data_IF_223618002009
#
_entry.id   IF_223618002009
#
_cell.length_a   1.000
_cell.length_b   1.000
_cell.length_c   1.000
_cell.angle_alpha   90.00
_cell.angle_beta   90.00
_cell.angle_gamma   90.00
#
_symmetry.space_group_name_H-M   'P 1'
#
loop_
_entity.id
_entity.type
_entity.pdbx_description
1 polymer ?
#
# COMPACT_ATOMS: atom_id res chain seq x y z
N UNK A 1 -15.72 13.63 -0.11
CA UNK A 1 -14.29 12.46 -0.14
C UNK A 1 -14.19 11.67 -0.65
N UNK A 2 -13.00 10.67 -0.47
CA UNK A 2 -12.71 9.06 -1.57
C UNK A 2 -14.02 8.64 -0.65
N UNK A 3 -13.67 8.02 0.61
CA UNK A 3 -14.65 7.28 1.62
C UNK A 3 -15.97 7.20 1.12
N UNK A 4 -16.37 8.67 0.82
CA UNK A 4 -18.01 8.91 0.46
C UNK A 4 -18.70 8.13 -0.30
N UNK A 5 -18.12 7.74 -1.38
CA UNK A 5 -18.21 7.41 -2.50
C UNK A 5 -18.55 6.13 -2.40
N UNK A 6 -17.78 4.50 -1.14
CA UNK A 6 -18.19 3.75 -0.74
C UNK A 6 -18.99 3.89 0.06
N UNK A 7 -19.58 4.32 0.92
CA UNK A 7 -20.19 5.00 1.58
C UNK A 7 -21.80 5.04 1.01
N UNK A 8 -22.17 5.89 -0.31
CA UNK A 8 -23.07 6.42 -0.80
C UNK A 8 -23.74 5.11 -1.87
N UNK A 9 -22.22 4.16 -2.46
CA UNK A 9 -22.52 2.90 -3.17
C UNK A 9 -22.93 2.01 -2.21
N UNK A 10 -22.61 1.42 -0.77
CA UNK A 10 -23.28 0.98 -0.33
C UNK A 10 -24.79 0.09 -0.12
N UNK A 11 -25.59 1.11 -0.49
CA UNK A 11 -26.86 0.65 -0.28
C UNK A 11 -27.33 -0.44 -1.96
N UNK A 12 -26.05 -0.28 -2.45
CA UNK A 12 -26.25 -1.23 -4.36
C UNK A 12 -25.50 -2.44 -4.00
N UNK A 13 -24.82 -2.63 -2.77
CA UNK A 13 -23.96 -3.60 -2.76
C UNK A 13 -22.48 -3.21 -3.26
N UNK A 14 -22.06 -2.25 -3.75
CA UNK A 14 -20.77 -1.29 -4.45
C UNK A 14 -19.76 -0.57 -3.39
N UNK A 15 -18.39 -0.75 -4.04
CA UNK A 15 -17.75 0.10 -3.55
C UNK A 15 -16.60 0.62 -4.29
N UNK A 16 -15.92 1.91 -4.01
CA UNK A 16 -14.69 2.47 -4.64
C UNK A 16 -13.59 1.45 -4.08
N UNK A 17 -12.80 1.00 -4.92
CA UNK A 17 -11.53 -0.04 -4.19
C UNK A 17 -10.10 0.72 -4.15
N UNK A 18 -9.76 1.85 -4.79
CA UNK A 18 -8.96 2.44 -4.45
C UNK A 18 -8.90 2.93 -3.24
N UNK A 19 -7.79 2.86 -1.75
CA UNK A 19 -8.24 3.05 -0.84
C UNK A 19 -7.08 3.60 -0.18
N UNK A 20 -6.56 4.70 -0.74
CA UNK A 20 -5.47 5.33 0.14
C UNK A 20 -5.67 5.58 1.24
N UNK A 21 -4.39 5.66 2.48
CA UNK A 21 -4.07 5.63 3.65
C UNK A 21 -4.92 6.75 4.05
N UNK A 22 -4.97 7.75 2.96
CA UNK A 22 -5.31 8.99 3.63
C UNK A 22 -7.49 9.30 3.00
N UNK A 23 -7.42 8.36 2.70
CA UNK A 23 -9.38 8.07 2.05
C UNK A 23 -10.50 8.60 3.10
N UNK A 24 -10.17 8.96 4.36
CA UNK A 24 -10.83 9.72 5.17
C UNK A 24 -11.20 10.84 4.84
N UNK A 25 -10.08 11.80 4.30
CA UNK A 25 -9.44 13.03 3.64
C UNK A 25 -9.27 13.31 2.09
N UNK A 26 -9.12 12.48 1.62
CA UNK A 26 -8.49 13.01 -0.22
C UNK A 26 -10.06 13.01 -0.43
N UNK A 27 -9.78 13.67 -1.73
CA UNK A 27 -10.66 13.80 -2.61
C UNK A 27 -10.93 13.04 -4.33
N UNK A 28 -11.55 12.56 -4.59
CA UNK A 28 -11.80 11.99 -6.48
C UNK A 28 -10.80 12.92 -6.77
N UNK A 29 -11.23 14.31 -6.99
CA UNK A 29 -10.31 15.24 -8.15
C UNK A 29 -9.06 14.67 -7.45
N UNK A 30 -8.44 15.00 -6.28
CA UNK A 30 -6.99 15.13 -5.91
C UNK A 30 -6.26 12.88 -5.95
N UNK A 31 -7.15 12.07 -6.09
CA UNK A 31 -6.78 10.72 -6.86
C UNK A 31 -6.76 10.62 -7.69
N UNK A 32 -8.04 11.19 -8.77
CA UNK A 32 -7.22 10.97 -10.28
C UNK A 32 -5.61 12.46 -10.53
N UNK A 33 -5.68 13.51 -10.08
CA UNK A 33 -4.41 13.97 -10.30
C UNK A 33 -3.14 13.70 -9.78
N UNK A 34 -3.17 12.12 -8.45
CA UNK A 34 -2.20 11.63 -8.10
C UNK A 34 -2.13 10.56 -8.69
N UNK A 35 -3.22 10.14 -9.28
CA UNK A 35 -3.55 8.33 -9.65
C UNK A 35 -3.28 7.62 -8.60
N UNK A 36 -3.75 8.07 -7.04
CA UNK A 36 -3.16 7.29 -6.18
C UNK A 36 -4.09 6.21 -5.74
N UNK A 37 -2.69 5.16 -5.25
CA UNK A 37 -3.32 3.78 -4.84
C UNK A 37 -3.78 4.01 -3.59
N UNK A 38 -3.54 2.71 -3.44
CA UNK A 38 -3.39 2.07 -1.77
C UNK A 38 -3.51 0.18 -1.56
N UNK A 39 -3.98 -0.20 -0.41
CA UNK A 39 -3.42 -1.45 0.00
C UNK A 39 -4.02 -2.30 -1.42
N UNK A 40 -5.23 -2.20 -1.21
CA UNK A 40 -6.29 -3.02 -2.66
C UNK A 40 -5.56 -3.20 -4.10
N UNK A 41 -4.30 -2.31 -3.90
CA UNK A 41 -4.09 -1.98 -5.72
C UNK A 41 -3.82 -3.24 -6.45
N UNK A 42 -3.09 -3.99 -5.17
CA UNK A 42 -2.45 -5.21 -5.83
C UNK A 42 -3.82 -6.13 -6.97
N UNK A 43 -4.55 -6.20 -6.41
CA UNK A 43 -5.56 -6.76 -7.12
C UNK A 43 -6.50 -5.86 -7.91
N UNK A 44 -6.58 -4.86 -7.70
CA UNK A 44 -7.54 -3.32 -8.18
C UNK A 44 -7.02 -2.50 -9.29
N UNK A 45 -6.02 -2.70 -8.97
CA UNK A 45 -5.01 -1.60 -10.01
C UNK A 45 -5.20 0.04 -8.94
N UNK A 46 -4.74 1.13 -9.33
CA UNK A 46 -4.74 2.19 -8.96
C UNK A 46 -5.89 3.12 -9.44
N UNK A 47 -6.45 4.35 -9.09
CA UNK A 47 -7.58 5.43 -9.50
C UNK A 47 -7.07 5.21 -10.88
N UNK A 48 -6.68 5.50 -11.90
CA UNK A 48 -7.17 5.42 -13.24
C UNK A 48 -7.70 4.22 -13.97
N UNK A 49 -8.08 2.76 -13.13
CA UNK A 49 -8.42 2.19 -13.34
C UNK A 49 -9.91 1.97 -13.12
N UNK A 50 -10.04 2.67 -12.77
CA UNK A 50 -11.41 3.11 -11.77
C UNK A 50 -12.37 4.27 -12.23
N UNK A 51 -11.31 5.26 -13.21
CA UNK A 51 -11.99 6.42 -13.56
C UNK A 51 -12.86 5.97 -15.16
N UNK A 52 -13.47 6.06 -15.32
CA UNK A 52 -14.43 5.85 -16.72
C UNK A 52 -14.21 7.02 -17.63
N UNK A 53 -14.31 8.28 -16.71
CA UNK A 53 -14.84 9.78 -17.80
C UNK A 53 -14.00 10.54 -16.84
N UNK A 54 -14.07 11.70 -17.34
CA UNK A 54 -13.98 13.00 -16.45
C UNK A 54 -14.24 14.36 -17.59
N UNK A 55 -14.71 15.20 -16.39
CA UNK A 55 -15.31 16.74 -17.62
C UNK A 55 -14.05 17.42 -16.32
N UNK A 56 -13.44 18.35 -17.41
CA UNK A 56 -12.36 19.09 -16.75
C UNK A 56 -12.20 20.77 -17.73
N UNK A 57 -11.83 21.62 -16.75
CA UNK A 57 -11.29 22.61 -16.84
C UNK A 57 -9.90 22.73 -17.55
N UNK A 58 -9.67 22.93 -18.53
CA UNK A 58 -8.08 23.09 -19.18
C UNK A 58 -7.81 24.61 -18.55
N UNK A 59 -5.78 24.81 -18.60
CA UNK A 59 -5.53 26.03 -18.46
C UNK A 59 -5.87 27.12 -19.79
N UNK A 60 -6.45 26.87 -20.73
CA UNK A 60 -6.80 27.75 -21.55
C UNK A 60 -8.56 28.43 -21.37
N UNK A 61 -8.82 27.43 -20.14
CA UNK A 61 -10.46 28.07 -19.68
C UNK A 61 -11.44 26.83 -20.67
N UNK A 62 -10.96 26.14 -21.36
CA UNK A 62 -11.83 25.14 -22.15
C UNK A 62 -12.54 24.02 -21.33
N UNK A 63 -13.39 24.02 -21.66
CA UNK A 63 -14.64 22.63 -20.85
C UNK A 63 -14.33 21.44 -21.41
N UNK A 64 -13.29 20.54 -21.20
CA UNK A 64 -13.51 19.14 -21.91
C UNK A 64 -14.20 18.39 -21.03
N UNK A 65 -14.72 16.85 -22.04
CA UNK A 65 -15.03 15.76 -21.86
C UNK A 65 -14.34 14.71 -22.25
N UNK A 66 -13.31 13.97 -21.38
CA UNK A 66 -12.74 12.94 -21.82
C UNK A 66 -13.73 11.64 -21.61
N UNK A 67 -13.57 10.41 -22.35
CA UNK A 67 -14.32 9.33 -21.62
C UNK A 67 -16.09 9.14 -21.81
N UNK A 68 -16.25 8.49 -20.72
CA UNK A 68 -17.65 8.62 -20.07
C UNK A 68 -17.88 7.60 -19.62
N UNK A 69 -19.31 6.56 -19.53
CA UNK A 69 -19.35 5.45 -18.40
C UNK A 69 -19.38 4.34 -18.82
N UNK A 70 -18.54 4.69 -20.22
CA UNK A 70 -18.42 2.91 -20.48
C UNK A 70 -16.70 2.69 -20.40
N UNK A 71 -16.11 1.26 -19.87
CA UNK A 71 -14.89 1.31 -20.29
C UNK A 71 -14.53 1.12 -21.46
N UNK A 72 -15.29 0.97 -22.82
CA UNK A 72 -14.75 0.56 -24.09
C UNK A 72 -14.82 2.29 -24.72
N UNK A 73 -14.00 2.34 -25.00
CA UNK A 73 -14.23 3.99 -25.91
C UNK A 73 -12.79 3.57 -27.27
N UNK A 74 -13.59 4.77 -28.09
CA UNK A 74 -12.98 4.93 -29.35
C UNK A 74 -11.76 5.78 -29.56
N UNK A 75 -10.88 5.65 -29.98
CA UNK A 75 -9.52 6.50 -29.47
C UNK A 75 -8.26 6.38 -28.50
N UNK A 76 -7.51 7.54 -28.51
CA UNK A 76 -6.50 7.37 -27.35
C UNK A 76 -7.18 7.74 -25.95
N UNK A 77 -6.54 6.99 -24.93
CA UNK A 77 -6.92 6.84 -23.63
C UNK A 77 -6.84 8.02 -22.95
N UNK A 78 -7.34 9.10 -23.27
CA UNK A 78 -7.72 10.53 -22.60
C UNK A 78 -7.52 10.42 -20.91
N UNK A 79 -8.59 9.62 -20.79
CA UNK A 79 -8.90 9.29 -19.41
C UNK A 79 -7.08 8.93 -18.60
N UNK A 80 -7.08 8.11 -19.10
CA UNK A 80 -5.33 7.86 -18.54
C UNK A 80 -4.03 8.56 -18.78
N UNK A 81 -4.20 9.76 -19.59
CA UNK A 81 -3.49 11.15 -20.02
C UNK A 81 -3.54 11.51 -18.98
N UNK A 82 -4.42 11.80 -18.85
CA UNK A 82 -5.18 12.99 -17.64
C UNK A 82 -4.66 12.75 -16.08
N UNK A 83 -5.02 11.19 -15.83
CA UNK A 83 -4.73 10.48 -14.12
C UNK A 83 -2.95 11.02 -14.22
N UNK A 84 -2.90 11.11 -12.99
CA UNK A 84 -1.38 11.29 -12.39
C UNK A 84 -0.72 12.56 -13.30
N UNK A 85 -1.42 13.57 -13.99
CA UNK A 85 -1.33 14.87 -14.17
C UNK A 85 -0.98 15.87 -13.68
N UNK A 86 -0.87 15.52 -11.91
CA UNK A 86 -0.72 16.25 -10.89
C UNK A 86 -1.18 17.81 -10.94
N UNK A 87 -2.58 17.89 -11.75
CA UNK A 87 -3.21 18.69 -12.12
C UNK A 87 -2.07 19.58 -12.98
N UNK A 88 -1.94 19.25 -13.69
CA UNK A 88 -0.48 19.95 -15.17
C UNK A 88 -1.69 19.99 -15.88
N UNK A 89 -2.30 19.39 -16.34
CA UNK A 89 -3.27 19.51 -17.49
C UNK A 89 -4.49 20.21 -17.18
N UNK A 90 -5.15 20.56 -16.60
CA UNK A 90 -6.19 21.06 -15.84
C UNK A 90 -6.88 20.90 -14.49
N UNK A 91 -8.14 21.27 -14.75
CA UNK A 91 -8.54 20.73 -12.78
C UNK A 91 -9.96 20.14 -13.89
N UNK A 92 -9.77 19.02 -12.94
CA UNK A 92 -11.45 17.96 -12.85
C UNK A 92 -12.17 18.13 -11.86
N UNK A 93 -13.77 18.02 -12.62
CA UNK A 93 -14.67 18.54 -11.37
C UNK A 93 -15.73 17.60 -11.54
N UNK A 94 -16.10 16.79 -13.06
CA UNK A 94 -16.86 15.54 -12.53
C UNK A 94 -16.11 14.36 -12.85
N UNK A 95 -16.63 13.52 -12.58
CA UNK A 95 -15.71 12.40 -12.33
C UNK A 95 -16.28 10.78 -12.28
N UNK A 96 -16.85 10.47 -13.63
CA UNK A 96 -17.48 8.87 -13.53
C UNK A 96 -16.57 7.46 -13.25
N UNK A 97 -16.81 6.96 -12.15
CA UNK A 97 -16.35 5.92 -11.09
C UNK A 97 -16.59 4.92 -11.92
N UNK A 98 -15.78 3.76 -11.85
CA UNK A 98 -16.06 2.20 -11.81
C UNK A 98 -16.01 2.34 -10.37
N UNK A 99 -17.48 1.33 -10.05
CA UNK A 99 -17.32 0.34 -8.87
C UNK A 99 -17.37 -0.67 -8.73
N UNK A 100 -16.79 -1.40 -7.66
CA UNK A 100 -17.20 -2.99 -7.69
C UNK A 100 -18.09 -3.47 -6.82
N UNK A 101 -18.75 -5.08 -6.56
CA UNK A 101 -19.03 -5.67 -6.06
C UNK A 101 -18.42 -5.75 -4.48
N UNK A 102 -19.30 -5.27 -3.78
CA UNK A 102 -19.18 -5.88 -1.68
C UNK A 102 -18.47 -7.27 -2.14
N UNK A 103 -17.04 -7.76 -1.73
CA UNK A 103 -16.71 -8.90 -0.92
C UNK A 103 -17.55 -9.51 -0.04
N UNK A 104 -18.40 -10.77 -0.90
CA UNK A 104 -18.94 -11.65 0.35
C UNK A 104 -18.24 -12.45 1.38
N UNK A 105 -16.48 -12.28 0.97
CA UNK A 105 -16.26 -13.22 2.28
C UNK A 105 -14.40 -12.44 2.14
N UNK A 106 -13.50 -12.68 3.42
CA UNK A 106 -12.41 -12.12 3.56
C UNK A 106 -11.73 -13.38 4.18
N UNK A 107 -10.77 -13.96 4.05
CA UNK A 107 -9.46 -14.40 4.57
C UNK A 107 -7.93 -13.90 4.98
N UNK A 108 -7.68 -13.53 6.18
CA UNK A 108 -6.93 -12.38 6.50
C UNK A 108 -6.08 -13.09 7.18
N UNK A 109 -4.67 -13.38 6.80
CA UNK A 109 -3.43 -14.34 7.83
C UNK A 109 -2.47 -12.78 8.21
N UNK A 110 -2.00 -13.27 9.43
CA UNK A 110 -0.93 -11.95 9.83
C UNK A 110 0.20 -12.94 9.90
N UNK A 111 1.18 -12.82 9.46
CA UNK A 111 2.43 -14.03 9.66
C UNK A 111 3.82 -13.56 10.26
N UNK A 112 4.20 -13.90 10.98
CA UNK A 112 5.26 -13.16 11.70
C UNK A 112 6.45 -14.04 11.23
N UNK A 113 7.87 -13.28 10.97
CA UNK A 113 9.09 -13.51 10.64
C UNK A 113 10.23 -13.20 11.32
N UNK A 114 10.87 -14.24 11.44
CA UNK A 114 12.94 -13.58 12.09
C UNK A 114 13.61 -12.66 11.30
N UNK A 115 13.13 -12.16 10.01
CA UNK A 115 14.22 -11.15 9.63
C UNK A 115 12.87 -10.88 8.68
N UNK A 116 13.07 -9.27 8.11
CA UNK A 116 12.55 -8.60 7.16
C UNK A 116 12.57 -8.87 6.08
N UNK A 117 14.02 -10.10 5.41
CA UNK A 117 14.22 -10.61 4.15
C UNK A 117 13.29 -11.43 4.20
N UNK A 118 13.11 -12.37 5.03
CA UNK A 118 12.04 -13.96 5.07
C UNK A 118 11.13 -13.34 4.70
N UNK A 119 10.16 -12.39 5.67
CA UNK A 119 8.98 -11.52 5.21
C UNK A 119 8.58 -11.23 3.64
N UNK A 120 9.93 -10.37 3.30
CA UNK A 120 9.91 -10.34 1.49
C UNK A 120 10.06 -11.31 0.82
N UNK A 121 10.87 -12.52 1.40
CA UNK A 121 10.93 -13.65 0.27
C UNK A 121 9.18 -14.21 0.06
N UNK A 122 8.82 -14.16 1.48
CA UNK A 122 7.27 -14.94 1.76
C UNK A 122 6.21 -14.24 0.40
N UNK A 123 6.89 -13.09 0.24
CA UNK A 123 5.93 -12.30 -0.57
C UNK A 123 6.28 -12.87 -2.37
N UNK A 124 7.53 -13.29 -2.87
CA UNK A 124 7.62 -13.60 -3.79
C UNK A 124 6.86 -15.17 -3.83
N UNK A 125 7.04 -16.35 -3.08
CA UNK A 125 6.89 -17.28 -3.01
C UNK A 125 4.87 -17.28 -3.27
N UNK A 126 4.34 -16.34 -2.86
CA UNK A 126 2.95 -15.97 -3.17
C UNK A 126 2.17 -15.79 -4.23
N UNK A 127 3.00 -14.48 -4.52
CA UNK A 127 3.33 -13.93 -6.14
C UNK A 127 3.48 -15.26 -6.95
N UNK A 128 4.14 -16.48 -6.95
CA UNK A 128 4.91 -16.93 -7.99
C UNK A 128 3.86 -17.97 -7.74
N UNK A 129 3.03 -18.53 -6.78
CA UNK A 129 2.01 -19.79 -6.75
C UNK A 129 1.16 -19.51 -7.47
N UNK A 130 0.76 -18.47 -8.09
CA UNK A 130 -0.09 -17.73 -9.49
C UNK A 130 -1.15 -17.34 -8.19
N UNK A 131 -1.74 -16.98 -6.59
CA UNK A 131 -2.27 -15.92 -6.04
C UNK A 131 -2.16 -14.97 -6.24
N UNK A 132 -3.14 -14.29 -6.34
CA UNK A 132 -3.44 -12.63 -6.34
C UNK A 132 -4.50 -12.12 -4.99
N UNK A 133 -3.65 -11.92 -3.98
CA UNK A 133 -4.54 -11.86 -2.78
C UNK A 133 -4.71 -10.25 -2.89
N UNK A 134 -6.19 -9.69 -2.01
CA UNK A 134 -6.33 -8.02 -2.12
C UNK A 134 -5.54 -7.25 -2.28
N UNK A 135 -5.07 -7.89 -0.90
CA UNK A 135 -3.93 -7.20 -0.22
C UNK A 135 -2.68 -7.62 0.35
N UNK A 136 -1.19 -7.40 0.37
CA UNK A 136 -0.61 -7.79 0.91
C UNK A 136 0.89 -6.78 1.59
N UNK A 137 0.63 -6.85 2.95
CA UNK A 137 1.41 -5.60 3.49
C UNK A 137 2.58 -5.96 4.33
N UNK A 138 3.69 -5.68 4.45
CA UNK A 138 4.67 -5.70 5.33
C UNK A 138 4.98 -4.60 6.15
N UNK A 139 5.20 -4.85 7.66
CA UNK A 139 5.66 -4.14 8.98
C UNK A 139 7.19 -4.50 9.63
N UNK A 140 7.91 -3.79 10.05
CA UNK A 140 9.11 -3.79 10.63
C UNK A 140 9.13 -4.14 11.99
N UNK A 141 9.87 -4.31 12.50
CA UNK A 141 9.70 -4.27 14.36
C UNK A 141 9.95 -2.99 14.67
N UNK A 142 10.27 -1.50 14.41
CA UNK A 142 10.13 -1.03 14.64
C UNK A 142 8.70 -0.01 14.12
N UNK A 143 8.11 -0.38 13.41
CA UNK A 143 6.78 -0.01 12.94
C UNK A 143 5.89 -0.98 13.83
N UNK A 144 6.12 -2.58 14.34
CA UNK A 144 5.50 -3.20 15.03
C UNK A 144 5.05 -2.86 16.55
N UNK A 145 6.28 -1.76 17.19
CA UNK A 145 6.53 -1.50 18.58
C UNK A 145 5.78 -0.09 18.35
N UNK A 146 5.51 0.83 17.35
CA UNK A 146 4.80 1.79 17.39
C UNK A 146 3.30 1.85 17.03
N UNK A 147 2.90 0.57 16.28
CA UNK A 147 1.64 0.28 16.42
C UNK A 147 1.09 -0.39 17.15
N UNK A 148 1.84 -1.02 17.95
CA UNK A 148 1.28 -1.67 19.66
C UNK A 148 1.45 -0.96 20.75
N UNK A 149 2.14 0.12 20.65
CA UNK A 149 2.39 1.09 21.63
C UNK A 149 0.97 1.92 21.51
N UNK A 150 0.14 1.92 20.25
CA UNK A 150 -0.73 2.93 19.64
C UNK A 150 -2.03 2.71 19.79
N UNK A 151 -2.28 1.03 19.42
CA UNK A 151 -3.54 0.24 19.37
C UNK A 151 -3.49 -0.75 20.19
N UNK A 152 -2.72 -1.58 20.19
CA UNK A 152 -2.70 -3.00 21.00
C UNK A 152 -3.01 -3.83 20.13
N UNK A 153 -2.35 -3.81 18.92
CA UNK A 153 -3.08 -4.85 18.10
C UNK A 153 -2.45 -6.06 18.01
N UNK A 154 -2.21 -6.63 19.17
CA UNK A 154 -2.03 -8.25 19.62
C UNK A 154 -1.02 -9.33 18.11
N UNK A 155 -0.06 -7.74 17.83
CA UNK A 155 0.77 -8.85 16.41
C UNK A 155 2.04 -9.46 17.43
N UNK A 156 2.55 -10.80 16.80
CA UNK A 156 3.06 -11.86 17.49
C UNK A 156 4.58 -11.14 18.23
N UNK A 157 4.32 -11.38 19.34
CA UNK A 157 5.92 -10.94 20.13
C UNK A 157 6.93 -11.47 19.54
N UNK A 158 8.06 -10.62 19.74
CA UNK A 158 9.68 -10.75 19.05
C UNK A 158 9.41 -11.16 17.80
N UNK A 159 8.84 -10.78 16.72
CA UNK A 159 8.44 -10.49 15.41
C UNK A 159 9.36 -9.23 14.88
N UNK A 160 10.50 -9.37 14.27
CA UNK A 160 11.50 -8.68 13.51
C UNK A 160 10.54 -8.14 12.32
N UNK A 161 9.51 -9.27 11.23
CA UNK A 161 8.92 -8.40 10.52
C UNK A 161 7.20 -9.13 10.39
N UNK A 162 6.63 -8.70 10.23
CA UNK A 162 5.10 -9.01 10.14
C UNK A 162 4.79 -9.16 8.35
N UNK A 163 4.18 -10.32 7.96
CA UNK A 163 3.32 -9.88 6.82
C UNK A 163 2.00 -9.93 6.85
N UNK A 164 1.05 -9.70 6.48
CA UNK A 164 -0.33 -9.33 6.11
C UNK A 164 -1.11 -9.76 4.84
N UNK A 165 -1.13 -10.73 4.58
CA UNK A 165 -2.04 -11.24 3.65
C UNK A 165 -3.62 -11.44 3.75
N UNK A 166 -4.19 -10.44 2.45
CA UNK A 166 -6.01 -11.02 2.46
C UNK A 166 -6.26 -11.28 1.29
N UNK A 167 -7.08 -12.51 1.40
CA UNK A 167 -7.75 -12.56 -0.27
C UNK A 167 -9.28 -12.12 0.27
N UNK A 168 -9.86 -11.74 -0.66
CA UNK A 168 -11.43 -11.27 -0.96
C UNK A 168 -11.96 -11.65 -1.68
N UNK A 169 -13.22 -11.63 -2.34
CA UNK A 169 -13.75 -12.14 -3.34
C UNK A 169 -15.30 -12.60 -3.01
N UNK A 170 -16.27 -13.76 -4.10
CA UNK A 170 -16.79 -14.37 -3.82
C UNK A 170 -16.52 -15.53 -2.65
N UNK A 171 -17.45 -15.85 -2.25
CA UNK A 171 -17.06 -16.88 -0.91
C UNK A 171 -16.58 -17.68 -1.64
N UNK A 172 -16.93 -18.75 -2.78
CA UNK A 172 -16.40 -20.09 -2.81
C UNK A 172 -14.83 -19.74 -3.67
N UNK A 173 -14.61 -18.89 -4.15
CA UNK A 173 -13.18 -18.77 -4.74
C UNK A 173 -12.64 -18.41 -3.42
N UNK A 174 -12.70 -17.80 -2.53
CA UNK A 174 -11.91 -17.31 -0.94
C UNK A 174 -11.77 -18.86 -0.28
N UNK A 175 -12.68 -19.83 -0.31
CA UNK A 175 -12.72 -21.01 0.28
C UNK A 175 -11.75 -21.77 -0.27
N UNK A 176 -11.42 -22.03 -1.85
CA UNK A 176 -10.50 -22.75 -2.35
C UNK A 176 -9.34 -22.07 -2.46
N UNK A 177 -8.80 -20.47 -2.63
CA UNK A 177 -7.67 -19.89 -2.81
C UNK A 177 -7.13 -19.90 -1.16
N UNK A 178 -8.08 -19.97 0.07
CA UNK A 178 -7.19 -19.98 1.32
C UNK A 178 -6.54 -21.03 1.82
N UNK A 179 -7.26 -22.18 1.28
CA UNK A 179 -6.52 -23.80 1.62
C UNK A 179 -4.92 -23.35 0.65
N UNK A 180 -5.10 -23.23 -0.42
CA UNK A 180 -3.19 -23.20 -1.25
C UNK A 180 -2.94 -21.76 -0.41
N UNK A 181 -3.20 -20.71 0.19
CA UNK A 181 -2.55 -19.65 0.59
C UNK A 181 -2.01 -20.14 1.70
N UNK A 182 -2.84 -20.86 3.16
CA UNK A 182 -2.23 -21.66 4.12
C UNK A 182 -1.10 -22.35 4.07
N UNK A 183 -0.79 -23.25 3.37
CA UNK A 183 -0.21 -24.43 2.74
C UNK A 183 0.76 -23.63 2.51
N UNK A 184 0.99 -22.61 1.15
CA UNK A 184 2.09 -21.93 0.92
C UNK A 184 2.97 -21.49 1.67
N UNK A 185 1.66 -20.36 3.26
CA UNK A 185 2.50 -19.82 4.23
C UNK A 185 2.99 -20.49 5.08
N UNK A 186 2.78 -22.03 5.46
CA UNK A 186 3.61 -22.80 6.00
C UNK A 186 4.62 -23.10 5.61
N UNK A 187 5.06 -22.98 4.64
CA UNK A 187 6.17 -23.44 4.21
C UNK A 187 7.32 -22.13 3.80
N UNK A 188 6.98 -21.06 4.36
CA UNK A 188 7.77 -19.37 4.31
C UNK A 188 8.64 -19.81 5.82
N UNK A 189 8.55 -20.60 6.38
CA UNK A 189 9.72 -20.39 7.97
C UNK A 189 9.08 -19.46 8.88
N UNK A 190 7.75 -19.31 8.75
CA UNK A 190 6.81 -18.50 10.05
C UNK A 190 6.90 -19.00 10.93
N UNK A 191 7.85 -18.31 12.60
CA UNK A 191 7.81 -18.62 13.66
C UNK A 191 6.12 -18.48 14.21
N UNK A 192 4.98 -17.69 13.50
CA UNK A 192 3.90 -17.89 14.10
C UNK A 192 2.86 -17.19 12.85
N UNK A 193 2.24 -17.94 13.05
CA UNK A 193 0.69 -17.35 12.05
C UNK A 193 -0.68 -17.14 12.80
N UNK A 194 -1.60 -16.23 12.46
CA UNK A 194 -2.92 -15.92 13.09
C UNK A 194 -3.53 -15.50 12.21
N UNK A 195 -4.42 -16.99 11.82
CA UNK A 195 -5.38 -16.32 10.58
C UNK A 195 -6.70 -15.38 11.60
N UNK A 196 -7.53 -14.83 11.13
CA UNK A 196 -8.64 -13.65 11.26
C UNK A 196 -9.83 -14.50 11.84
N UNK A 197 -10.28 -15.18 13.00
CA UNK A 197 -11.91 -15.63 12.89
C UNK A 197 -12.99 -15.35 12.70
N UNK A 198 -12.67 -13.65 12.77
CA UNK A 198 -14.02 -13.04 12.91
C UNK A 198 -14.07 -11.52 12.00
N UNK A 199 -14.80 -11.04 11.39
CA UNK A 199 -14.52 -8.89 10.80
C UNK A 199 -13.79 -8.68 11.68
N UNK A 200 -14.31 -8.69 13.29
CA UNK A 200 -13.98 -7.87 14.71
C UNK A 200 -11.95 -8.26 14.71
N UNK A 201 -11.62 -9.46 15.07
CA UNK A 201 -10.58 -9.85 14.51
C UNK A 201 -9.41 -9.37 13.10
N UNK A 202 -10.09 -9.50 12.26
CA UNK A 202 -9.52 -9.27 10.93
C UNK A 202 -9.24 -7.37 11.31
N UNK A 203 -10.43 -6.74 11.01
CA UNK A 203 -10.57 -5.10 11.72
C UNK A 203 -9.15 -5.05 12.45
N UNK A 204 -9.13 -5.82 13.91
CA UNK A 204 -7.76 -5.45 14.60
C UNK A 204 -6.28 -5.49 13.91
N UNK A 205 -6.33 -6.50 13.11
CA UNK A 205 -5.13 -6.77 12.30
C UNK A 205 -5.06 -5.23 11.32
N UNK A 206 -5.93 -4.83 10.86
CA UNK A 206 -5.87 -4.17 9.90
C UNK A 206 -5.80 -2.72 10.41
N UNK A 207 -6.15 -2.67 11.76
CA UNK A 207 -6.17 -1.06 12.50
C UNK A 207 -4.47 -0.77 13.12
N UNK A 208 -3.63 -2.06 13.63
CA UNK A 208 -2.14 -1.87 13.48
C UNK A 208 -1.89 -1.59 12.13
N UNK A 209 -1.82 -2.29 11.30
CA UNK A 209 -1.49 -1.60 10.00
C UNK A 209 -1.94 -0.57 9.26
N UNK A 210 -2.73 0.27 9.47
CA UNK A 210 -3.47 1.61 9.23
C UNK A 210 -2.61 2.49 10.47
N UNK A 211 -2.27 2.13 11.54
CA UNK A 211 -1.74 3.07 12.12
C UNK A 211 -0.43 3.53 12.27
N UNK A 212 -0.05 2.75 11.81
CA UNK A 212 1.92 2.08 11.87
C UNK A 212 2.11 4.01 11.35
N UNK A 213 1.82 4.36 10.32
CA UNK A 213 2.14 5.98 10.03
C UNK A 213 2.27 7.15 10.81
N UNK A 214 1.29 6.92 11.35
CA UNK A 214 1.23 8.24 12.44
C UNK A 214 1.84 7.50 13.87
N UNK A 215 1.95 6.36 13.89
CA UNK A 215 2.35 5.62 15.30
C UNK A 215 3.69 6.21 15.38
N UNK A 216 4.85 5.64 14.39
CA UNK A 216 6.08 5.95 14.19
C UNK A 216 6.16 7.37 14.41
N UNK A 217 5.44 8.56 14.22
CA UNK A 217 5.67 9.78 14.75
C UNK A 217 5.72 9.86 16.73
N UNK A 218 5.61 8.54 17.27
CA UNK A 218 5.99 8.58 18.38
C UNK A 218 7.08 8.02 19.12
N UNK A 219 7.61 7.38 18.23
CA UNK A 219 9.11 6.85 17.50
C UNK A 219 10.68 7.82 17.76
N UNK A 220 10.00 8.99 16.72
CA UNK A 220 10.80 10.40 16.43
C UNK A 220 10.08 11.36 16.13
N UNK A 221 10.69 12.31 16.39
CA UNK A 221 10.28 13.88 16.08
C UNK A 221 9.94 14.45 15.09
N UNK A 222 11.06 13.98 14.01
CA UNK A 222 10.88 13.76 12.51
C UNK A 222 11.29 12.64 11.49
N UNK A 223 10.76 12.50 10.49
CA UNK A 223 10.66 11.93 9.83
C UNK A 223 10.98 11.81 8.14
N UNK A 224 11.75 11.21 7.68
CA UNK A 224 11.22 11.33 5.94
C UNK A 224 10.80 10.35 5.50
N UNK A 225 9.66 10.21 4.76
CA UNK A 225 9.36 9.16 3.95
C UNK A 225 9.67 9.06 2.67
N UNK A 226 10.21 7.62 2.35
CA UNK A 226 10.07 7.61 0.42
C UNK A 226 9.16 7.00 0.49
N UNK A 227 8.98 7.01 -1.35
CA UNK A 227 7.98 6.09 -1.97
C UNK A 227 8.57 5.26 -3.34
N UNK A 228 9.32 4.44 -2.63
CA UNK A 228 10.50 3.93 -3.87
C UNK A 228 9.46 2.49 -4.54
N UNK A 229 9.62 2.03 -5.53
CA UNK A 229 9.47 0.80 -5.81
C UNK A 229 10.49 -0.25 -6.27
N UNK A 230 10.16 -1.74 -6.34
CA UNK A 230 11.51 -2.30 -6.49
C UNK A 230 10.56 -3.97 -7.27
N UNK A 231 11.00 -4.63 -7.78
CA UNK A 231 10.81 -5.57 -8.68
C UNK A 231 10.20 -6.49 -7.24
N UNK A 232 9.22 -7.37 -7.29
CA UNK A 232 8.37 -8.20 -5.83
C UNK A 232 9.52 -8.86 -5.35
N UNK A 233 10.37 -9.81 -6.93
CA UNK A 233 10.98 -10.29 -6.70
C UNK A 233 12.65 -10.36 -5.74
N UNK A 234 12.64 -9.09 -6.02
CA UNK A 234 13.59 -8.89 -5.05
C UNK A 234 13.25 -8.15 -3.92
N UNK A 235 12.54 -7.85 -3.10
CA UNK A 235 11.76 -7.43 -2.23
C UNK A 235 12.61 -7.26 -0.69
N UNK A 236 12.98 -8.88 -0.85
CA UNK A 236 13.84 -9.43 0.57
C UNK A 236 15.29 -8.61 0.26
N UNK A 237 15.65 -9.00 -0.84
CA UNK A 237 17.23 -8.14 -1.19
C UNK A 237 17.28 -6.45 -0.62
N UNK A 238 16.31 -5.62 -1.44
CA UNK A 238 15.90 -4.06 -0.88
C UNK A 238 15.78 -4.06 0.39
N UNK A 239 14.62 -4.74 1.42
CA UNK A 239 15.01 -4.50 2.90
C UNK A 239 16.19 -5.23 3.55
N UNK A 240 17.12 -6.26 3.22
CA UNK A 240 18.13 -6.30 3.73
C UNK A 240 19.24 -5.35 3.29
N UNK A 241 19.43 -4.97 2.20
CA UNK A 241 20.10 -3.41 1.99
C UNK A 241 19.36 -2.07 2.52
N UNK A 242 18.32 -1.58 2.99
CA UNK A 242 17.88 -1.32 3.95
C UNK A 242 18.45 -1.25 5.07
N UNK A 243 18.26 -2.32 5.66
CA UNK A 243 18.56 -2.31 6.65
C UNK A 243 20.13 -2.41 6.90
N UNK A 244 21.20 -2.61 6.34
CA UNK A 244 22.18 -2.60 5.93
C UNK A 244 23.05 -1.02 6.22
N UNK A 245 22.07 -0.12 5.49
CA UNK A 245 22.75 1.16 5.28
C UNK A 245 22.01 2.06 6.80
N UNK A 246 21.00 1.27 7.36
CA UNK A 246 20.53 1.97 8.56
C UNK A 246 21.53 1.61 9.72
N UNK A 247 21.86 1.00 9.76
CA UNK A 247 22.64 0.05 10.81
C UNK A 247 24.52 0.90 10.22
N UNK A 248 25.00 1.17 8.75
CA UNK A 248 26.27 1.87 8.47
C UNK A 248 26.00 3.28 9.03
N UNK A 249 24.87 3.53 9.06
CA UNK A 249 24.78 5.41 9.19
C UNK A 249 24.46 5.77 10.80
N UNK A 250 23.77 4.79 11.46
CA UNK A 250 23.46 4.77 12.51
C UNK A 250 21.72 5.12 12.99
N UNK A 251 21.24 5.75 11.68
CA UNK A 251 19.84 6.25 11.58
C UNK A 251 18.99 4.82 11.26
N UNK A 252 17.60 5.02 12.06
CA UNK A 252 16.74 4.16 12.19
C UNK A 252 15.91 4.55 11.42
N UNK A 253 15.45 3.15 10.52
CA UNK A 253 14.49 3.40 9.56
C UNK A 253 13.56 2.23 9.71
N UNK A 254 11.58 2.61 10.06
CA UNK A 254 11.04 1.88 9.86
C UNK A 254 10.25 1.72 8.92
N UNK A 255 10.15 0.65 8.42
CA UNK A 255 9.44 0.03 6.96
C UNK A 255 7.69 -0.10 7.10
N UNK A 256 7.12 0.27 6.49
CA UNK A 256 5.77 -0.17 6.72
C UNK A 256 5.38 0.16 5.56
N UNK A 257 4.54 -0.87 4.26
CA UNK A 257 5.01 -1.13 2.77
C UNK A 257 3.39 -1.79 1.90
N UNK A 258 3.85 -1.82 0.98
CA UNK A 258 2.55 -2.07 0.32
C UNK A 258 3.78 -3.56 -0.51
N UNK A 259 3.57 -4.70 0.01
CA UNK A 259 4.75 -5.93 -0.86
C UNK A 259 4.26 -6.33 -1.44
N UNK A 260 2.89 -6.22 -1.71
CA UNK A 260 1.84 -6.88 -3.06
C UNK A 260 2.17 -6.26 -4.37
N UNK A 261 2.65 -4.98 -4.30
CA UNK A 261 3.03 -4.44 -5.70
C UNK A 261 4.50 -3.87 -5.88
N UNK A 262 5.31 -3.79 -4.68
CA UNK A 262 6.84 -4.15 -4.14
C UNK A 262 7.05 -2.15 -3.58
N UNK A 263 5.59 -1.38 -3.48
CA UNK A 263 5.82 -0.33 -3.21
C UNK A 263 6.81 -0.49 -1.28
N UNK A 264 7.78 0.63 -1.75
CA UNK A 264 8.66 0.84 -0.63
C UNK A 264 7.96 1.87 0.45
N UNK A 265 7.89 2.44 1.67
CA UNK A 265 7.56 3.30 1.94
C UNK A 265 8.75 2.96 3.60
N UNK A 266 9.83 3.50 3.42
CA UNK A 266 10.95 3.22 4.51
C UNK A 266 10.70 4.58 5.58
N UNK A 267 10.09 4.83 6.51
CA UNK A 267 10.54 6.37 7.67
C UNK A 267 11.77 6.34 7.99
N UNK A 268 12.48 7.17 7.57
CA UNK A 268 13.70 7.63 7.44
C UNK A 268 13.98 7.97 9.42
N UNK A 269 14.38 8.01 10.69
CA UNK A 269 13.96 8.83 11.78
C UNK A 269 14.89 9.62 11.73
N UNK A 270 14.48 10.74 12.08
CA UNK A 270 15.62 11.97 12.84
C UNK A 270 15.07 12.95 13.11
N UNK A 271 16.12 13.87 13.92
CA UNK A 271 15.97 15.18 14.89
C UNK A 271 16.62 16.12 14.13
N UNK A 272 15.15 17.41 13.36
CA UNK A 272 15.75 18.57 12.87
C UNK A 272 15.96 19.47 13.98
N UNK A 273 15.82 19.40 15.46
CA UNK A 273 16.95 19.70 16.39
C UNK A 273 18.51 19.98 16.22
N UNK A 274 18.85 18.66 15.80
CA UNK A 274 20.37 18.19 15.67
C UNK A 274 20.78 18.59 14.38
N UNK A 275 21.73 19.44 14.67
CA UNK A 275 22.71 19.85 13.63
C UNK A 275 23.11 19.14 12.65
N UNK A 276 22.78 19.12 11.28
CA UNK A 276 23.40 17.57 10.10
C UNK A 276 22.44 16.34 10.26
N UNK A 277 21.29 16.01 11.01
CA UNK A 277 20.97 15.29 11.47
C UNK A 277 19.84 15.00 10.03
N UNK A 278 18.66 16.36 9.62
CA UNK A 278 18.32 16.71 8.68
C UNK A 278 19.00 15.89 7.32
N UNK A 279 20.37 16.67 7.31
CA UNK A 279 21.02 16.09 6.03
C UNK A 279 21.32 14.68 5.61
N UNK A 280 22.03 14.04 7.06
CA UNK A 280 22.21 12.62 6.46
C UNK A 280 20.74 11.70 6.49
N UNK A 281 19.61 12.53 7.39
CA UNK A 281 18.61 11.91 6.68
C UNK A 281 18.46 11.58 5.44
N UNK A 282 18.60 12.56 4.06
CA UNK A 282 18.15 13.14 3.45
C UNK A 282 19.36 12.35 2.32
N UNK A 283 20.82 12.53 2.60
CA UNK A 283 21.43 11.57 1.85
C UNK A 283 21.33 10.11 2.13
N UNK A 284 20.85 9.47 3.25
CA UNK A 284 20.48 8.30 3.73
C UNK A 284 19.07 7.90 2.49
N UNK A 285 18.21 8.87 2.91
CA UNK A 285 16.93 8.75 1.93
C UNK A 285 16.96 8.69 0.73
N UNK A 286 17.86 9.55 -0.18
CA UNK A 286 18.39 9.49 -1.69
C UNK A 286 19.64 8.30 -1.47
N UNK A 287 19.63 7.81 -1.24
CA UNK A 287 21.14 6.40 -1.07
C UNK A 287 19.59 5.36 -1.60
N UNK A 288 18.88 5.05 -0.37
CA UNK A 288 17.70 3.89 -0.85
C UNK A 288 16.80 4.31 -2.31
N UNK A 289 16.68 5.42 -2.58
CA UNK A 289 15.81 5.82 -3.87
C UNK A 289 16.96 5.67 -5.06
N UNK A 290 17.91 5.61 -5.20
CA UNK A 290 19.36 5.14 -6.17
C UNK A 290 19.39 3.92 -5.88
N UNK A 291 18.94 2.89 -5.04
CA UNK A 291 18.65 1.88 -4.66
C UNK A 291 18.06 0.84 -5.44
N UNK A 292 16.30 1.82 -5.57
CA UNK A 292 15.15 1.19 -6.07
C UNK A 292 15.59 0.94 -7.90
N UNK A 293 15.87 2.51 -8.03
CA UNK A 293 16.32 2.69 -9.40
C UNK A 293 17.47 1.78 -10.02
N UNK A 294 18.60 1.36 -8.68
CA UNK A 294 19.36 -0.01 -9.34
C UNK A 294 18.71 -0.84 -9.72
N UNK A 295 17.59 -1.30 -8.89
CA UNK A 295 16.73 -2.63 -9.04
C UNK A 295 16.33 -2.50 -10.15
N UNK A 296 16.15 -1.70 -10.89
CA UNK A 296 14.56 -1.72 -12.39
C UNK A 296 13.27 -1.23 -11.22
N UNK A 297 13.48 -0.46 -10.69
CA UNK A 297 11.99 0.10 -9.53
C UNK A 297 12.24 1.81 -10.09
N UNK A 298 11.38 2.01 -9.26
CA UNK A 298 10.97 3.61 -9.45
C UNK A 298 11.14 4.46 -8.23
N UNK A 299 11.36 5.71 -8.17
CA UNK A 299 11.50 6.64 -7.51
C UNK A 299 9.99 7.41 -6.54
N UNK A 300 8.82 7.02 -7.21
CA UNK A 300 7.63 7.30 -7.29
C UNK A 300 6.69 6.37 -7.40
#
# INVERSE_FOLDING_TARGET
>A
VNLDVTRAAQAHGLYYAPDPSSQTICTIGGNVAFNSGGAHCLKYGMTTNHVLGLKAVLATGEVVQFGGRSREQIGPDEVGLFCGSEGLFGVAYEIALRLLPKAESFHTVLVGYRSLEEAGNAVGVVIDSGLLPGAMEIMDALAIEAAEAAVACGYPKGAEAVLIVELEGAAEKVAVEREKLDAILAETGAFATRVAVDDADRMSIWKGRKSAFSAVGRLSPDFIVQDGVVPRSRLGEALRRIDQMSTETGIRVANVFHAGDGNLHPLILYNGREEGSLEAAEALAGRILKMCIGMGGSIT
#
